data_IF_356377405031
#
_entry.id   IF_356377405031
#
_cell.length_a   1.000
_cell.length_b   1.000
_cell.length_c   1.000
_cell.angle_alpha   90.00
_cell.angle_beta   90.00
_cell.angle_gamma   90.00
#
_symmetry.space_group_name_H-M   'P 1'
#
loop_
_entity.id
_entity.type
_entity.pdbx_description
1 polymer ?
#
# COMPACT_ATOMS: atom_id res chain seq x y z
N UNK A 1 -7.65 -8.84 4.04
CA UNK A 1 -7.46 -10.12 4.54
C UNK A 1 -6.90 -11.36 4.43
N UNK A 2 -5.46 -10.57 4.56
CA UNK A 2 -4.17 -11.49 4.66
C UNK A 2 -3.92 -12.63 5.53
N UNK A 3 -4.19 -14.00 5.05
CA UNK A 3 -4.12 -15.18 5.82
C UNK A 3 -2.83 -15.15 6.80
N UNK A 4 -2.17 -15.38 7.29
CA UNK A 4 -1.33 -15.64 8.24
C UNK A 4 -0.38 -17.09 7.89
N UNK A 5 0.71 -16.95 7.57
CA UNK A 5 1.08 -18.21 7.71
C UNK A 5 1.72 -18.82 8.50
N UNK A 6 0.91 -20.43 8.63
CA UNK A 6 1.23 -21.07 10.19
C UNK A 6 2.66 -21.14 10.10
N UNK A 7 2.95 -20.44 11.29
CA UNK A 7 4.85 -20.88 11.47
C UNK A 7 4.57 -22.83 11.95
N UNK A 8 5.00 -23.34 11.25
CA UNK A 8 5.47 -24.69 11.60
C UNK A 8 6.33 -24.60 12.60
N UNK A 9 5.94 -24.81 13.89
CA UNK A 9 6.39 -25.20 14.90
C UNK A 9 7.45 -26.21 14.85
N UNK A 10 8.98 -25.80 14.69
CA UNK A 10 9.99 -26.65 15.34
C UNK A 10 10.03 -27.64 16.37
N UNK A 11 9.37 -28.78 15.64
CA UNK A 11 9.17 -29.98 16.56
C UNK A 11 10.35 -30.29 17.73
N UNK A 12 11.25 -29.50 18.24
CA UNK A 12 12.61 -30.06 19.15
C UNK A 12 12.36 -31.03 19.81
N UNK A 13 12.08 -32.10 19.79
CA UNK A 13 12.38 -33.53 20.22
C UNK A 13 13.82 -33.61 19.90
N UNK A 14 13.78 -33.22 21.86
CA UNK A 14 15.76 -33.64 22.47
C UNK A 14 15.11 -34.68 22.56
N UNK A 15 15.76 -35.51 21.02
CA UNK A 15 16.13 -37.05 21.76
C UNK A 15 17.20 -36.79 22.92
N UNK A 16 16.60 -37.03 23.98
CA UNK A 16 17.14 -37.77 25.30
C UNK A 16 18.30 -38.65 25.19
N UNK A 17 19.34 -38.46 25.30
CA UNK A 17 20.38 -39.10 25.37
C UNK A 17 20.03 -40.43 25.78
N UNK A 18 20.11 -41.65 24.86
CA UNK A 18 20.00 -43.01 25.29
C UNK A 18 21.17 -42.99 25.93
N UNK A 19 20.89 -43.28 27.30
CA UNK A 19 21.72 -43.72 28.17
C UNK A 19 22.38 -44.99 27.68
N UNK A 20 23.57 -44.87 27.18
CA UNK A 20 24.29 -46.42 27.43
C UNK A 20 24.10 -47.30 28.81
N UNK A 21 23.35 -48.48 28.31
CA UNK A 21 23.35 -49.25 29.43
C UNK A 21 24.31 -49.20 30.05
N UNK A 22 24.68 -49.34 31.50
CA UNK A 22 25.75 -49.03 32.30
C UNK A 22 26.15 -50.12 32.28
N UNK A 23 27.30 -50.10 31.41
CA UNK A 23 28.44 -51.00 31.42
C UNK A 23 29.67 -51.11 32.43
N UNK A 24 28.84 -51.16 33.34
CA UNK A 24 29.67 -51.43 34.76
C UNK A 24 30.96 -51.97 34.33
N UNK A 25 31.95 -51.12 34.39
CA UNK A 25 33.40 -51.46 33.94
C UNK A 25 34.32 -52.06 34.98
N UNK A 26 34.17 -53.92 35.32
CA UNK A 26 34.79 -54.12 36.14
C UNK A 26 36.61 -54.21 35.71
N UNK A 27 36.93 -52.82 36.48
CA UNK A 27 38.60 -52.51 36.08
C UNK A 27 39.30 -53.59 36.10
N UNK A 28 38.75 -54.30 36.98
CA UNK A 28 39.83 -55.70 36.97
C UNK A 28 40.14 -56.48 36.48
N UNK A 29 39.09 -56.64 35.17
CA UNK A 29 39.02 -58.22 34.47
C UNK A 29 40.16 -57.88 33.28
N UNK A 30 41.22 -58.76 32.74
CA UNK A 30 42.26 -58.63 31.86
C UNK A 30 41.45 -58.52 30.48
N UNK A 31 41.55 -56.88 29.68
CA UNK A 31 41.30 -56.59 28.92
C UNK A 31 41.83 -57.47 27.65
N UNK A 32 40.80 -58.24 27.24
CA UNK A 32 40.99 -59.29 25.86
C UNK A 32 41.23 -58.28 24.75
N UNK A 33 41.53 -59.23 23.86
CA UNK A 33 42.14 -58.84 22.76
C UNK A 33 40.61 -58.61 22.07
N UNK A 34 39.55 -59.54 21.44
CA UNK A 34 38.57 -59.52 21.63
C UNK A 34 37.53 -58.00 21.82
N UNK A 35 37.69 -57.84 22.96
CA UNK A 35 36.76 -56.49 23.84
C UNK A 35 37.34 -55.41 22.94
N UNK A 36 38.46 -55.01 22.39
CA UNK A 36 39.71 -54.16 21.84
C UNK A 36 38.63 -53.90 20.67
N UNK A 37 38.88 -55.76 19.48
CA UNK A 37 38.69 -55.44 18.44
C UNK A 37 37.15 -54.89 18.03
N UNK A 38 36.11 -55.39 19.24
CA UNK A 38 34.87 -55.14 19.21
C UNK A 38 34.50 -53.29 19.53
N UNK A 39 35.41 -53.03 20.35
CA UNK A 39 34.83 -51.44 20.76
C UNK A 39 35.88 -50.79 19.55
N UNK A 40 37.01 -51.27 18.85
CA UNK A 40 37.34 -50.30 17.35
C UNK A 40 36.45 -50.56 16.70
N UNK A 41 35.52 -51.91 16.50
CA UNK A 41 34.26 -51.86 15.30
C UNK A 41 33.17 -50.77 15.12
N UNK A 42 32.94 -50.64 17.08
CA UNK A 42 31.74 -50.06 17.15
C UNK A 42 32.08 -48.83 17.29
N UNK A 43 33.26 -47.86 17.20
CA UNK A 43 33.50 -46.70 17.49
C UNK A 43 33.87 -46.43 15.85
N UNK A 44 33.81 -47.59 15.00
CA UNK A 44 34.29 -47.35 13.83
C UNK A 44 32.96 -47.22 12.88
N UNK A 45 32.23 -47.99 13.34
CA UNK A 45 30.55 -47.49 13.11
C UNK A 45 29.93 -46.33 13.39
N UNK A 46 29.85 -46.17 14.55
CA UNK A 46 29.90 -44.63 14.70
C UNK A 46 30.20 -43.47 14.03
N UNK A 47 31.63 -43.37 13.92
CA UNK A 47 32.45 -42.50 12.90
C UNK A 47 31.55 -42.69 11.78
N UNK A 48 31.29 -44.00 11.29
CA UNK A 48 30.59 -43.40 9.77
C UNK A 48 29.25 -43.32 9.61
N UNK A 49 28.22 -43.58 11.21
CA UNK A 49 27.25 -43.48 10.93
C UNK A 49 27.28 -41.43 11.33
N UNK A 50 27.59 -41.06 11.94
CA UNK A 50 28.14 -40.01 12.23
C UNK A 50 28.32 -38.98 10.72
N UNK A 51 29.36 -39.79 10.15
CA UNK A 51 29.51 -38.63 9.16
C UNK A 51 28.77 -38.79 7.48
N UNK A 52 27.78 -39.67 7.48
CA UNK A 52 26.25 -40.19 6.66
C UNK A 52 25.47 -38.81 7.52
N UNK A 53 25.37 -38.77 8.57
CA UNK A 53 24.36 -38.36 9.41
C UNK A 53 24.91 -36.71 8.87
N UNK A 54 26.30 -36.40 9.15
CA UNK A 54 26.88 -34.90 8.92
C UNK A 54 26.39 -34.56 7.06
N UNK A 55 27.04 -35.92 6.32
CA UNK A 55 26.63 -35.59 5.13
C UNK A 55 25.04 -35.39 4.61
N UNK A 56 24.08 -35.87 5.17
CA UNK A 56 22.93 -35.78 4.86
C UNK A 56 22.25 -34.17 5.40
N UNK A 57 23.28 -33.84 6.25
CA UNK A 57 22.50 -32.27 7.36
C UNK A 57 23.03 -31.37 6.25
N UNK A 58 24.57 -31.93 5.45
CA UNK A 58 24.92 -30.44 5.21
C UNK A 58 24.47 -30.49 3.43
N UNK A 59 23.84 -31.87 3.19
CA UNK A 59 22.95 -31.72 1.96
C UNK A 59 21.54 -30.91 2.01
N UNK A 60 21.05 -31.10 3.14
CA UNK A 60 19.60 -30.68 3.63
C UNK A 60 20.13 -28.93 3.54
N UNK A 61 20.86 -28.50 3.92
CA UNK A 61 21.18 -26.97 4.35
C UNK A 61 21.62 -26.61 3.08
N UNK A 62 22.29 -26.85 2.66
CA UNK A 62 22.60 -27.06 0.85
C UNK A 62 21.26 -26.33 -0.30
N UNK A 63 20.49 -27.34 0.85
CA UNK A 63 19.17 -27.30 -0.72
C UNK A 63 17.87 -26.11 -0.11
N UNK A 64 18.16 -25.88 1.40
CA UNK A 64 17.28 -24.74 1.89
C UNK A 64 17.94 -23.53 1.71
N UNK A 65 19.51 -23.41 1.58
CA UNK A 65 20.05 -22.08 1.57
C UNK A 65 19.96 -21.91 -0.38
N UNK A 66 19.41 -22.84 -1.04
CA UNK A 66 19.52 -22.94 -2.51
C UNK A 66 17.67 -22.22 -2.60
N UNK A 67 16.75 -22.26 -1.90
CA UNK A 67 15.30 -22.25 -1.96
C UNK A 67 15.29 -20.73 -1.51
N UNK A 68 16.00 -20.62 -0.18
CA UNK A 68 15.77 -19.42 0.18
C UNK A 68 16.30 -18.47 -0.84
N UNK A 69 17.73 -18.42 -1.36
CA UNK A 69 18.37 -17.67 -2.52
C UNK A 69 17.12 -17.04 -3.62
N UNK A 70 16.07 -18.27 -4.21
CA UNK A 70 15.44 -18.37 -5.12
C UNK A 70 14.20 -16.92 -4.28
N UNK A 71 13.81 -17.41 -3.45
CA UNK A 71 13.39 -16.71 -2.62
C UNK A 71 13.50 -15.51 -2.23
N UNK A 72 14.68 -15.27 -2.15
CA UNK A 72 14.76 -13.60 -1.87
C UNK A 72 15.22 -13.14 -3.39
N UNK A 73 15.39 -13.63 -4.33
CA UNK A 73 15.46 -13.43 -5.89
C UNK A 73 14.13 -12.76 -5.82
N UNK A 74 13.02 -13.89 -5.59
CA UNK A 74 11.74 -13.74 -5.73
C UNK A 74 11.30 -12.00 -5.47
N UNK A 75 11.85 -12.03 -4.65
CA UNK A 75 11.12 -11.03 -3.59
C UNK A 75 11.84 -9.50 -4.04
N UNK A 76 13.45 -9.72 -4.74
CA UNK A 76 14.02 -8.88 -4.66
C UNK A 76 13.25 -8.15 -6.57
N UNK A 77 12.81 -8.86 -7.50
CA UNK A 77 12.68 -8.75 -8.40
C UNK A 77 10.93 -8.40 -8.28
N UNK A 78 10.14 -8.61 -7.33
CA UNK A 78 8.96 -7.79 -6.69
C UNK A 78 9.01 -6.75 -6.23
N UNK A 79 9.91 -6.43 -5.72
CA UNK A 79 9.65 -5.52 -5.24
C UNK A 79 10.22 -3.95 -5.96
N UNK A 80 11.24 -4.43 -7.05
CA UNK A 80 11.70 -3.36 -8.11
C UNK A 80 10.68 -2.95 -8.88
N UNK A 81 9.75 -4.29 -8.99
CA UNK A 81 8.36 -4.38 -10.05
C UNK A 81 7.37 -3.07 -9.40
N UNK A 82 7.55 -3.67 -8.37
CA UNK A 82 6.44 -2.58 -7.56
C UNK A 82 7.10 -1.11 -7.29
N UNK A 83 8.41 -0.71 -7.21
CA UNK A 83 8.79 0.29 -6.85
C UNK A 83 8.79 1.05 -8.44
N UNK A 84 8.40 0.53 -9.28
CA UNK A 84 8.57 1.04 -11.37
C UNK A 84 6.63 1.35 -10.94
N UNK A 85 5.82 0.58 -10.72
CA UNK A 85 4.42 0.80 -10.57
C UNK A 85 4.38 1.77 -9.67
N UNK A 86 4.92 2.03 -8.80
CA UNK A 86 4.57 3.50 -7.65
C UNK A 86 5.13 4.39 -8.39
N UNK A 87 6.45 4.56 -9.11
CA UNK A 87 6.97 5.66 -10.48
C UNK A 87 6.04 6.09 -10.67
N UNK A 88 5.75 5.24 -11.48
CA UNK A 88 4.01 5.18 -12.97
C UNK A 88 2.98 6.23 -12.28
N UNK A 89 2.44 5.45 -11.38
CA UNK A 89 1.09 5.60 -10.61
C UNK A 89 1.44 7.35 -9.76
N UNK A 90 2.70 7.68 -9.15
CA UNK A 90 3.24 9.08 -8.69
C UNK A 90 2.80 9.91 -9.85
N UNK A 91 3.37 9.70 -11.64
CA UNK A 91 3.29 10.43 -12.65
C UNK A 91 1.81 10.73 -13.02
N UNK A 92 1.16 9.78 -12.52
CA UNK A 92 0.04 9.85 -13.13
C UNK A 92 -1.24 10.70 -12.43
N UNK A 93 -1.45 10.58 -11.35
CA UNK A 93 -1.87 11.91 -9.79
C UNK A 93 -0.92 12.81 -10.26
N UNK A 94 0.20 13.15 -10.52
CA UNK A 94 0.84 14.70 -11.44
C UNK A 94 -0.40 15.19 -12.22
N UNK A 95 -0.38 14.42 -13.49
CA UNK A 95 -0.98 14.85 -14.61
C UNK A 95 -2.29 15.07 -14.54
N UNK A 96 -3.06 14.32 -13.40
CA UNK A 96 -5.08 14.39 -12.93
C UNK A 96 -4.73 15.76 -12.46
N UNK A 97 -3.97 15.46 -11.10
CA UNK A 97 -3.55 17.02 -10.62
C UNK A 97 -3.95 18.48 -11.17
N UNK A 98 -3.04 18.24 -12.60
CA UNK A 98 -2.45 19.05 -12.95
C UNK A 98 -4.08 19.86 -14.10
N UNK A 99 -4.22 18.57 -14.61
CA UNK A 99 -5.58 18.59 -15.66
C UNK A 99 -6.77 19.17 -14.59
N UNK A 100 -6.87 18.96 -13.37
CA UNK A 100 -7.94 19.13 -12.63
C UNK A 100 -7.84 20.71 -12.10
N UNK A 101 -6.84 20.97 -12.05
CA UNK A 101 -6.35 22.51 -11.54
C UNK A 101 -6.57 23.28 -13.38
N UNK A 102 -6.07 22.70 -14.42
CA UNK A 102 -6.62 23.52 -15.36
C UNK A 102 -8.02 23.68 -15.75
N UNK A 103 -8.30 22.54 -15.72
CA UNK A 103 -10.21 22.74 -15.70
C UNK A 103 -10.99 23.87 -14.69
N UNK A 104 -10.70 23.83 -13.23
CA UNK A 104 -11.17 24.53 -12.40
C UNK A 104 -10.83 25.96 -12.66
N UNK A 105 -9.66 26.48 -13.47
CA UNK A 105 -9.22 27.40 -13.55
C UNK A 105 -10.09 28.37 -15.31
N UNK A 106 -10.56 26.95 -15.82
CA UNK A 106 -11.48 27.08 -17.02
C UNK A 106 -12.87 27.58 -16.94
N UNK A 107 -13.43 26.63 -15.99
CA UNK A 107 -14.79 26.98 -15.26
C UNK A 107 -14.60 28.19 -14.71
N UNK A 108 -13.37 28.75 -13.51
CA UNK A 108 -13.93 29.85 -13.04
C UNK A 108 -13.76 31.29 -14.47
N UNK A 109 -13.41 30.87 -15.08
CA UNK A 109 -13.03 32.04 -16.31
C UNK A 109 -14.59 32.00 -17.22
N UNK A 110 -14.89 30.70 -17.77
CA UNK A 110 -16.63 30.40 -17.95
C UNK A 110 -17.48 30.87 -17.10
N UNK A 111 -17.37 30.96 -16.03
CA UNK A 111 -18.41 31.73 -15.18
C UNK A 111 -18.37 33.09 -14.84
N UNK A 112 -17.01 33.89 -14.36
CA UNK A 112 -16.79 35.25 -14.68
C UNK A 112 -17.52 35.84 -15.94
N UNK A 113 -16.92 34.66 -17.05
CA UNK A 113 -17.44 35.66 -18.34
C UNK A 113 -18.97 35.79 -18.29
N UNK A 114 -19.54 34.41 -18.06
CA UNK A 114 -21.44 34.65 -17.76
C UNK A 114 -22.08 35.45 -17.10
N UNK A 115 -21.04 35.80 -16.18
CA UNK A 115 -21.48 36.74 -14.40
C UNK A 115 -21.23 37.95 -15.13
N UNK A 116 -20.32 38.14 -16.14
CA UNK A 116 -19.33 39.68 -16.55
C UNK A 116 -20.67 40.73 -16.57
N UNK A 117 -22.06 40.32 -16.99
CA UNK A 117 -23.01 41.40 -17.61
C UNK A 117 -24.19 41.22 -16.48
N UNK A 118 -23.72 40.17 -15.12
CA UNK A 118 -25.43 40.15 -14.18
C UNK A 118 -24.77 40.98 -13.14
N UNK A 119 -26.00 42.00 -12.96
CA UNK A 119 -26.00 42.59 -11.80
C UNK A 119 -26.64 42.44 -10.28
N UNK A 120 -26.16 42.13 -9.43
CA UNK A 120 -26.85 41.64 -8.47
C UNK A 120 -27.28 42.74 -7.18
N UNK A 121 -28.38 43.30 -7.48
CA UNK A 121 -29.14 44.11 -6.36
C UNK A 121 -29.57 43.91 -5.05
N UNK A 122 -28.82 44.16 -4.02
CA UNK A 122 -28.87 43.85 -2.41
C UNK A 122 -30.34 44.67 -1.81
N UNK A 123 -30.84 44.06 -0.64
CA UNK A 123 -32.03 44.98 0.34
C UNK A 123 -33.43 45.23 -0.49
N UNK A 124 -33.16 44.74 -2.18
CA UNK A 124 -35.07 44.80 -2.39
C UNK A 124 -35.91 43.68 -1.99
N UNK A 125 -37.00 45.06 -1.08
CA UNK A 125 -38.13 44.57 -0.44
C UNK A 125 -38.52 43.08 -0.85
N UNK A 126 -39.09 42.27 0.01
CA UNK A 126 -39.42 40.67 -0.54
C UNK A 126 -41.07 40.93 -0.64
N UNK A 127 -41.60 41.98 -1.07
CA UNK A 127 -43.08 42.05 -1.14
C UNK A 127 -43.45 42.19 -2.42
N UNK A 128 -42.17 43.19 -3.56
CA UNK A 128 -42.30 43.21 -4.73
C UNK A 128 -42.39 42.08 -5.31
N UNK A 129 -43.54 42.27 -6.16
CA UNK A 129 -43.92 40.97 -7.08
C UNK A 129 -43.30 40.34 -8.34
N UNK A 130 -43.39 39.14 -8.14
CA UNK A 130 -42.27 38.61 -9.07
C UNK A 130 -42.73 38.62 -10.33
N UNK A 131 -44.23 38.94 -11.23
CA UNK A 131 -44.41 39.57 -12.47
C UNK A 131 -43.83 40.67 -12.97
N UNK A 132 -43.07 41.50 -11.54
CA UNK A 132 -43.00 42.96 -12.17
C UNK A 132 -41.41 43.73 -12.03
N UNK A 133 -40.96 42.45 -11.36
CA UNK A 133 -39.32 42.59 -10.91
C UNK A 133 -38.76 43.62 -12.03
N UNK A 134 -38.75 43.20 -13.09
CA UNK A 134 -38.15 43.23 -14.36
C UNK A 134 -38.46 44.96 -14.63
N UNK A 135 -39.52 45.39 -14.28
CA UNK A 135 -40.20 47.20 -14.23
C UNK A 135 -39.69 47.72 -12.96
N UNK A 136 -40.02 47.12 -12.09
CA UNK A 136 -39.27 47.32 -10.79
C UNK A 136 -37.62 47.98 -10.81
N UNK A 137 -36.77 46.85 -11.31
CA UNK A 137 -35.46 47.19 -11.60
C UNK A 137 -35.12 48.28 -12.45
N UNK A 138 -36.59 48.52 -14.03
CA UNK A 138 -35.89 49.56 -14.63
C UNK A 138 -36.31 50.66 -13.96
N UNK A 139 -37.17 51.19 -13.21
CA UNK A 139 -37.83 52.05 -12.19
C UNK A 139 -36.84 52.75 -11.77
N UNK A 140 -36.41 51.22 -10.57
CA UNK A 140 -34.82 51.85 -10.21
C UNK A 140 -33.74 52.51 -11.10
N UNK A 141 -33.13 51.71 -11.75
CA UNK A 141 -32.04 52.52 -12.26
C UNK A 141 -32.64 54.14 -13.29
N UNK A 142 -33.92 54.11 -14.00
CA UNK A 142 -34.41 55.57 -13.92
C UNK A 142 -33.87 56.67 -12.83
N UNK A 143 -34.43 55.93 -11.58
CA UNK A 143 -34.18 57.05 -10.65
C UNK A 143 -32.53 57.22 -10.12
N UNK A 144 -31.83 56.13 -10.15
CA UNK A 144 -30.59 56.52 -9.53
C UNK A 144 -29.80 56.79 -10.65
N UNK A 145 -29.68 56.92 -11.84
CA UNK A 145 -29.25 57.49 -12.84
C UNK A 145 -30.22 57.94 -13.99
N UNK A 146 -30.36 58.74 -14.05
CA UNK A 146 -31.12 59.96 -14.76
C UNK A 146 -30.74 59.96 -16.20
N UNK A 147 -29.22 60.26 -16.28
CA UNK A 147 -28.57 60.37 -17.18
C UNK A 147 -29.03 59.51 -18.22
N UNK A 148 -29.36 57.83 -18.05
CA UNK A 148 -29.73 56.27 -18.58
C UNK A 148 -31.04 56.23 -19.27
N UNK A 149 -32.01 57.50 -18.69
CA UNK A 149 -33.67 57.98 -19.29
C UNK A 149 -33.33 57.68 -20.30
N UNK A 150 -32.79 58.31 -21.30
CA UNK A 150 -32.45 58.96 -23.01
C UNK A 150 -32.29 57.43 -23.45
N UNK A 151 -31.64 56.35 -23.46
CA UNK A 151 -31.37 54.91 -23.19
C UNK A 151 -32.19 53.78 -22.83
N UNK A 152 -32.33 52.74 -24.09
CA UNK A 152 -33.05 51.77 -23.83
C UNK A 152 -32.60 50.99 -23.06
N UNK A 153 -32.35 50.31 -21.87
CA UNK A 153 -32.25 49.46 -20.94
C UNK A 153 -32.45 47.81 -21.71
N UNK A 154 -31.85 47.17 -22.47
CA UNK A 154 -32.43 46.20 -22.41
C UNK A 154 -31.77 45.25 -21.35
N UNK A 155 -32.77 44.42 -20.37
CA UNK A 155 -33.17 43.51 -19.75
C UNK A 155 -32.78 42.04 -20.07
N UNK A 156 -32.17 41.06 -20.20
CA UNK A 156 -32.55 39.87 -20.78
C UNK A 156 -33.11 39.06 -19.84
N UNK A 157 -32.71 38.66 -18.56
CA UNK A 157 -33.05 37.56 -17.40
C UNK A 157 -33.22 38.54 -16.18
N UNK A 158 -34.25 38.82 -15.28
CA UNK A 158 -34.23 39.15 -14.07
C UNK A 158 -34.60 37.93 -12.70
N UNK A 159 -34.41 37.93 -12.69
CA UNK A 159 -34.81 36.69 -11.10
C UNK A 159 -34.31 36.73 -9.83
N UNK A 160 -34.54 36.52 -8.48
CA UNK A 160 -34.68 36.48 -7.26
C UNK A 160 -33.14 35.49 -6.99
N UNK A 161 -32.44 35.69 -6.67
CA UNK A 161 -31.32 34.39 -6.44
C UNK A 161 -31.93 33.53 -4.77
N UNK A 162 -31.71 32.50 -5.11
CA UNK A 162 -32.29 31.67 -4.32
C UNK A 162 -31.56 31.41 -2.95
#
# INVERSE_FOLDING_TARGET
MFAKPAGKKADCTEKEGQLIPDATLDIDAPVTRSFLENLFTTLRDDIAALKQELAADVKDMRHNMGEMEQRVDSLERGSDNRDEELEEHKREILALRDKTEDLNYQLEALENRSRRCNICIKGVLLQADAGSLKEYVLRLFRYVVPALVEQDIILDHTHRAG
#
